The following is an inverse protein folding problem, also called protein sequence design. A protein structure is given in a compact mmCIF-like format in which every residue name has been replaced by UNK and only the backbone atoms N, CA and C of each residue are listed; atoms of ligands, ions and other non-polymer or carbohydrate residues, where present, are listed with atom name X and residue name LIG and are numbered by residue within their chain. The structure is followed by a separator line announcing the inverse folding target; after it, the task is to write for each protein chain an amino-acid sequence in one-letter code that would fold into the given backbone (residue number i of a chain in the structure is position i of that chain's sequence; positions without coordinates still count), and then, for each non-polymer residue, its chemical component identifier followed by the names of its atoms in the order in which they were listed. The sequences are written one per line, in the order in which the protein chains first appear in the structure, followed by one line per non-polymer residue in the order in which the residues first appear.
data_IF_672870529435
#
_entry.id   IF_672870529435
#
_cell.length_a   1.000
_cell.length_b   1.000
_cell.length_c   1.000
_cell.angle_alpha   90.00
_cell.angle_beta   90.00
_cell.angle_gamma   90.00
#
_symmetry.space_group_name_H-M   'P 1'
#
loop_
_entity.id
_entity.type
_entity.pdbx_description
1 polymer ?
#
# COMPACT_ATOMS: atom_id res chain seq x y z
N UNK A 1 -21.70 -18.75 -0.26
CA UNK A 1 -20.73 -19.57 -0.56
C UNK A 1 -19.98 -20.06 0.32
N UNK A 2 -19.74 -21.54 -0.08
CA UNK A 2 -19.50 -22.54 0.98
C UNK A 2 -17.53 -22.18 1.36
N UNK A 3 -17.85 -21.93 2.86
CA UNK A 3 -16.42 -21.92 3.47
C UNK A 3 -15.53 -23.06 3.78
N UNK A 4 -14.39 -23.38 3.29
CA UNK A 4 -13.97 -24.71 4.47
C UNK A 4 -13.95 -25.32 5.62
N UNK A 5 -14.07 -24.12 6.25
CA UNK A 5 -14.27 -24.49 7.94
C UNK A 5 -15.78 -23.99 8.64
N UNK A 6 -16.41 -24.83 8.73
CA UNK A 6 -18.02 -24.92 9.35
C UNK A 6 -17.98 -23.51 10.22
N UNK A 7 -17.24 -23.07 10.94
CA UNK A 7 -17.06 -22.17 11.74
C UNK A 7 -16.98 -21.03 11.55
N UNK A 8 -15.81 -20.92 10.34
CA UNK A 8 -15.86 -19.75 9.28
C UNK A 8 -17.05 -19.19 8.83
N UNK A 9 -17.93 -20.30 7.51
CA UNK A 9 -19.34 -20.18 7.23
C UNK A 9 -19.86 -19.47 7.96
N UNK A 10 -20.13 -20.06 9.61
CA UNK A 10 -21.29 -19.56 10.69
C UNK A 10 -21.23 -17.88 10.78
N UNK A 11 -19.52 -17.79 11.07
CA UNK A 11 -19.49 -15.92 11.12
C UNK A 11 -19.56 -15.77 9.62
N UNK A 12 -19.49 -15.69 8.74
CA UNK A 12 -19.33 -14.67 7.76
C UNK A 12 -21.21 -14.66 6.79
N UNK A 13 -21.66 -16.15 7.05
CA UNK A 13 -23.04 -15.41 6.80
C UNK A 13 -24.12 -14.89 8.15
N UNK A 14 -23.52 -15.10 9.51
CA UNK A 14 -24.33 -14.34 10.62
C UNK A 14 -23.63 -12.76 10.20
N UNK A 15 -22.58 -12.85 9.92
CA UNK A 15 -22.14 -11.18 10.32
C UNK A 15 -22.13 -10.17 9.38
N UNK A 16 -22.11 -10.96 7.55
CA UNK A 16 -21.85 -10.26 6.37
C UNK A 16 -20.92 -9.09 6.26
N UNK A 17 -19.80 -9.25 6.96
CA UNK A 17 -18.85 -7.71 7.03
C UNK A 17 -18.33 -7.97 5.88
N UNK A 18 -17.88 -6.76 5.37
CA UNK A 18 -17.37 -5.91 4.33
C UNK A 18 -16.68 -5.07 4.72
N UNK A 19 -14.93 -5.11 3.68
CA UNK A 19 -13.95 -3.94 4.48
C UNK A 19 -13.74 -3.06 2.46
N UNK A 20 -14.90 -2.24 2.70
CA UNK A 20 -14.41 -1.43 1.47
C UNK A 20 -13.72 -0.44 1.74
N UNK A 21 -12.24 -0.50 0.91
CA UNK A 21 -11.23 0.27 1.28
C UNK A 21 -11.04 1.21 0.61
N UNK A 22 -10.17 2.23 0.87
CA UNK A 22 -9.68 3.89 0.13
C UNK A 22 -8.54 3.70 0.04
N UNK A 23 -7.68 4.13 -0.72
CA UNK A 23 -5.97 4.47 -0.92
C UNK A 23 -6.27 5.80 -1.40
N UNK A 24 -4.55 5.90 -1.89
CA UNK A 24 -4.24 7.52 -2.56
C UNK A 24 -4.54 8.63 -1.48
N UNK A 25 -5.06 8.53 -0.18
CA UNK A 25 -5.13 9.63 0.39
C UNK A 25 -4.14 10.76 0.63
N UNK A 26 -3.12 10.63 1.01
CA UNK A 26 -2.28 11.68 0.65
C UNK A 26 -2.26 12.27 -0.75
N UNK A 27 -2.59 11.62 -1.89
CA UNK A 27 -2.39 12.06 -3.31
C UNK A 27 -3.43 13.24 -3.12
N UNK A 28 -4.85 12.88 -2.55
CA UNK A 28 -6.07 13.62 -2.42
C UNK A 28 -6.85 13.85 -1.46
N UNK A 29 -5.99 14.47 -0.35
CA UNK A 29 -6.76 15.18 1.05
C UNK A 29 -8.07 16.21 1.00
N UNK A 30 -7.59 16.78 -0.32
CA UNK A 30 -8.81 17.86 -0.63
C UNK A 30 -10.71 16.99 -0.74
N UNK A 31 -10.41 15.46 -1.25
CA UNK A 31 -11.28 14.70 -0.83
C UNK A 31 -11.84 13.75 0.20
N UNK A 32 -11.39 13.70 1.12
CA UNK A 32 -11.41 13.11 2.74
C UNK A 32 -12.71 13.75 2.97
N UNK A 33 -13.20 15.15 2.83
CA UNK A 33 -14.89 14.82 3.03
C UNK A 33 -16.07 14.56 2.33
N UNK A 34 -15.57 14.16 1.35
CA UNK A 34 -16.31 13.17 0.04
C UNK A 34 -17.01 11.72 0.82
N UNK A 35 -15.84 11.01 1.86
CA UNK A 35 -16.13 10.03 2.50
C UNK A 35 -17.18 9.91 3.48
N UNK A 36 -17.52 10.72 4.14
CA UNK A 36 -19.07 10.62 4.77
C UNK A 36 -20.18 10.63 4.35
N UNK A 37 -20.23 11.31 2.77
CA UNK A 37 -21.33 10.73 2.10
C UNK A 37 -21.66 9.72 1.64
N UNK A 38 -20.22 9.36 1.16
CA UNK A 38 -19.88 7.78 0.51
C UNK A 38 -20.56 6.67 1.35
N UNK A 39 -20.00 6.82 2.68
CA UNK A 39 -20.09 6.06 3.65
C UNK A 39 -21.67 5.79 4.04
N UNK A 40 -22.51 7.21 4.39
CA UNK A 40 -23.72 6.97 4.73
C UNK A 40 -24.67 6.51 3.17
N UNK A 41 -24.34 6.37 1.91
CA UNK A 41 -24.65 6.10 0.65
C UNK A 41 -24.62 4.54 0.90
N UNK A 42 -22.95 3.91 1.06
CA UNK A 42 -23.37 2.47 0.61
C UNK A 42 -23.89 1.96 1.98
N UNK A 43 -24.09 2.54 3.45
CA UNK A 43 -24.74 2.11 4.07
C UNK A 43 -26.32 1.39 3.88
N UNK A 44 -26.85 2.85 3.65
CA UNK A 44 -28.27 2.80 2.81
C UNK A 44 -28.44 1.63 1.69
N UNK A 45 -27.30 1.67 0.83
CA UNK A 45 -27.41 0.64 -0.02
C UNK A 45 -27.28 -1.07 0.52
N UNK A 46 -26.34 -0.90 1.33
CA UNK A 46 -26.13 -2.30 2.16
C UNK A 46 -27.28 -2.81 2.67
N UNK A 47 -28.20 -2.15 3.37
CA UNK A 47 -29.53 -2.27 4.23
C UNK A 47 -30.58 -2.79 2.99
N UNK A 48 -30.34 -1.82 2.08
CA UNK A 48 -31.58 -1.97 0.93
C UNK A 48 -31.33 -3.47 0.33
N UNK A 49 -29.86 -4.14 -0.03
CA UNK A 49 -29.69 -4.94 -0.73
C UNK A 49 -29.86 -5.53 -0.09
N UNK A 50 -29.14 -6.38 0.90
CA UNK A 50 -28.96 -7.16 2.05
C UNK A 50 -31.24 -7.62 2.56
N UNK A 51 -31.47 -6.96 2.41
CA UNK A 51 -32.91 -7.01 2.30
C UNK A 51 -33.46 -7.47 1.20
N UNK A 52 -33.53 -7.06 -0.23
CA UNK A 52 -33.54 -7.99 -1.24
C UNK A 52 -32.96 -9.24 -1.06
N UNK A 53 -32.30 -9.20 -0.92
CA UNK A 53 -31.34 -10.74 -1.21
C UNK A 53 -31.52 -11.80 0.42
N UNK A 54 -32.63 -11.08 1.13
CA UNK A 54 -32.42 -11.98 2.45
C UNK A 54 -31.28 -12.50 2.91
N UNK A 55 -30.23 -11.43 3.18
CA UNK A 55 -28.70 -11.80 3.98
C UNK A 55 -29.30 -10.52 4.96
N UNK A 56 -28.38 -10.80 6.38
CA UNK A 56 -28.31 -10.08 7.28
C UNK A 56 -27.60 -8.72 6.71
N UNK A 57 -27.82 -7.35 7.14
CA UNK A 57 -26.98 -6.23 6.86
C UNK A 57 -25.64 -6.34 7.39
N UNK A 58 -24.89 -5.77 6.29
CA UNK A 58 -23.33 -5.88 7.07
C UNK A 58 -22.99 -5.49 8.26
N UNK A 59 -22.18 -6.16 9.62
CA UNK A 59 -21.72 -5.95 10.50
C UNK A 59 -20.90 -4.51 10.73
N UNK A 60 -20.36 -4.43 9.44
CA UNK A 60 -19.26 -3.54 9.02
C UNK A 60 -18.98 -3.24 7.54
N UNK A 61 -18.65 -2.36 7.48
CA UNK A 61 -18.65 -2.24 6.00
C UNK A 61 -17.36 -1.42 5.15
N UNK A 62 -16.79 -0.75 5.75
CA UNK A 62 -15.69 -0.17 5.65
C UNK A 62 -14.48 0.37 6.31
N UNK A 63 -12.81 0.64 5.49
CA UNK A 63 -11.71 0.22 5.96
C UNK A 63 -10.63 0.77 5.30
N UNK A 64 -9.74 0.86 5.52
CA UNK A 64 -8.46 1.68 5.02
C UNK A 64 -7.07 0.69 5.20
N UNK A 65 -6.63 0.08 4.17
CA UNK A 65 -5.81 -0.77 4.52
C UNK A 65 -4.41 -0.15 3.08
N UNK A 66 -3.41 -0.28 3.56
CA UNK A 66 -2.26 -0.02 2.41
C UNK A 66 -1.84 -0.92 1.82
N UNK A 67 -3.05 -1.28 0.73
CA UNK A 67 -3.01 -2.23 -0.18
C UNK A 67 -1.91 -2.18 -1.32
N UNK A 68 -0.35 -1.95 -0.79
CA UNK A 68 0.94 -2.08 -1.61
C UNK A 68 0.57 -2.55 -3.29
N UNK A 69 0.63 -3.58 -3.24
CA UNK A 69 0.47 -4.03 -4.64
C UNK A 69 -0.03 -3.43 -5.42
N UNK A 70 -1.94 -3.41 -5.19
CA UNK A 70 -2.93 -2.40 -5.47
C UNK A 70 -2.80 -0.96 -6.13
N UNK A 71 -2.12 -0.06 -5.08
CA UNK A 71 -1.74 0.85 -4.99
C UNK A 71 -1.21 1.05 -6.29
N UNK A 72 0.39 0.01 -5.91
CA UNK A 72 1.20 0.28 -7.33
C UNK A 72 0.79 0.26 -8.89
N UNK A 73 -0.37 -0.36 -8.94
CA UNK A 73 -0.49 -1.12 -10.24
C UNK A 73 -1.21 0.70 -10.79
N UNK A 74 -2.23 1.12 -10.28
CA UNK A 74 -2.91 2.66 -10.25
C UNK A 74 -2.24 3.97 -10.03
N UNK A 75 -0.76 3.60 -9.73
CA UNK A 75 0.05 4.89 -9.07
C UNK A 75 -0.32 5.49 -8.16
N UNK A 76 -0.83 5.17 -7.22
CA UNK A 76 -1.52 5.18 -5.69
C UNK A 76 -0.80 5.13 -4.67
N UNK A 77 -0.36 6.42 -3.52
CA UNK A 77 -0.07 5.92 -2.31
C UNK A 77 -0.95 5.01 -1.62
N UNK A 78 -0.30 3.99 -0.62
CA UNK A 78 -0.80 3.04 -0.30
C UNK A 78 -2.01 3.10 1.01
N UNK A 79 -3.01 3.31 0.83
CA UNK A 79 -3.94 3.90 2.29
C UNK A 79 -3.83 5.24 2.68
N UNK A 80 -3.39 5.69 3.69
CA UNK A 80 -3.18 6.56 4.41
C UNK A 80 -1.30 7.02 4.67
N UNK A 81 -1.08 6.33 3.88
CA UNK A 81 0.55 6.57 4.19
C UNK A 81 1.49 7.51 2.68
N UNK A 82 2.17 8.59 2.93
CA UNK A 82 2.59 9.06 2.16
C UNK A 82 3.56 8.55 1.27
N UNK A 83 4.19 9.42 0.16
CA UNK A 83 4.66 8.95 -1.13
C UNK A 83 6.35 8.83 -0.57
N UNK A 84 6.93 8.10 -1.29
CA UNK A 84 8.29 7.75 -0.36
C UNK A 84 9.50 9.19 -0.65
N UNK A 85 9.30 9.42 -1.85
CA UNK A 85 9.87 11.24 -2.43
C UNK A 85 8.94 11.46 -3.80
N UNK A 86 9.37 12.68 -4.47
CA UNK A 86 9.32 13.06 -5.61
C UNK A 86 9.37 12.53 -6.51
N UNK A 87 10.99 12.13 -6.74
CA UNK A 87 11.46 11.75 -8.15
C UNK A 87 12.17 10.10 -6.86
N UNK A 88 11.97 8.99 -7.40
CA UNK A 88 12.88 7.90 -6.83
C UNK A 88 13.21 7.10 -7.75
N UNK A 89 14.44 5.94 -7.63
CA UNK A 89 14.16 4.90 -8.10
C UNK A 89 13.62 3.69 -7.13
N UNK A 90 12.97 3.05 -7.90
CA UNK A 90 12.18 1.60 -7.23
C UNK A 90 12.51 0.26 -7.78
N UNK A 91 13.43 -0.20 -6.89
CA UNK A 91 13.85 -1.43 -6.96
C UNK A 91 12.76 -2.61 -7.19
N UNK A 92 12.87 -3.68 -8.36
CA UNK A 92 12.51 -4.98 -7.98
C UNK A 92 13.43 -6.30 -8.15
N UNK A 93 13.39 -7.17 -7.21
CA UNK A 93 13.88 -8.53 -7.44
C UNK A 93 13.55 -9.43 -8.38
N UNK A 94 13.62 -9.77 -8.86
CA UNK A 94 13.38 -10.45 -9.97
C UNK A 94 14.36 -12.24 -10.22
N UNK A 95 13.88 -13.10 -10.27
CA UNK A 95 14.79 -14.84 -10.74
C UNK A 95 15.66 -14.33 -11.61
N UNK A 96 16.65 -14.22 -11.89
CA UNK A 96 17.79 -14.28 -13.07
C UNK A 96 17.28 -14.83 -14.54
N UNK A 97 16.55 -15.98 -14.67
CA UNK A 97 15.90 -16.33 -15.80
C UNK A 97 14.68 -16.21 -16.14
N UNK A 98 13.72 -15.15 -15.43
CA UNK A 98 11.88 -14.55 -15.46
C UNK A 98 12.82 -13.69 -17.17
N UNK A 99 11.70 -14.01 -18.06
CA UNK A 99 11.87 -13.39 -19.13
C UNK A 99 11.37 -11.66 -19.49
N UNK A 100 10.60 -11.53 -17.67
CA UNK A 100 10.53 -10.07 -17.65
C UNK A 100 11.84 -9.30 -17.26
N UNK A 101 13.45 -9.85 -17.41
CA UNK A 101 14.47 -9.60 -16.80
C UNK A 101 15.01 -9.09 -18.74
N UNK A 102 14.49 -9.39 -19.73
CA UNK A 102 15.08 -9.58 -20.60
C UNK A 102 14.31 -8.98 -21.73
N UNK A 103 13.25 -8.09 -21.62
CA UNK A 103 12.37 -7.24 -21.51
C UNK A 103 12.86 -6.03 -20.92
N UNK A 104 13.23 -6.17 -20.04
CA UNK A 104 13.44 -4.92 -18.95
C UNK A 104 15.05 -4.40 -19.46
N UNK A 105 16.43 -5.15 -19.49
CA UNK A 105 17.38 -4.98 -20.47
C UNK A 105 17.38 -4.44 -21.71
N UNK A 106 16.40 -4.97 -22.52
CA UNK A 106 16.09 -4.49 -24.13
C UNK A 106 15.32 -2.90 -24.21
N UNK A 107 14.76 -2.47 -23.08
CA UNK A 107 13.93 -1.47 -22.86
C UNK A 107 15.30 -0.28 -22.31
N UNK A 108 16.09 -1.16 -21.74
CA UNK A 108 17.23 -0.08 -21.52
C UNK A 108 17.50 0.72 -19.54
N UNK A 109 16.26 -0.57 -19.02
CA UNK A 109 16.03 0.02 -17.78
C UNK A 109 17.87 -0.85 -17.11
N UNK A 110 18.18 -0.40 -16.15
CA UNK A 110 19.33 -1.15 -15.30
C UNK A 110 19.21 -2.32 -14.56
N UNK A 111 19.39 -2.92 -14.93
CA UNK A 111 19.71 -4.47 -14.11
C UNK A 111 21.41 -4.60 -13.97
N UNK A 112 21.21 -5.63 -12.57
CA UNK A 112 22.53 -5.89 -11.64
C UNK A 112 22.14 -7.42 -11.29
N UNK A 113 23.02 -8.05 -10.95
CA UNK A 113 22.97 -9.01 -9.92
C UNK A 113 22.76 -8.37 -8.26
N UNK A 114 21.74 -9.19 -7.65
CA UNK A 114 21.24 -8.94 -6.27
C UNK A 114 22.77 -9.08 -5.57
N UNK A 115 22.93 -8.02 -4.38
CA UNK A 115 24.05 -8.37 -3.86
C UNK A 115 24.08 -9.02 -2.35
N UNK A 116 24.21 -10.23 -1.42
CA UNK A 116 24.10 -10.82 0.02
C UNK A 116 24.86 -9.75 0.81
N UNK A 117 24.39 -9.59 2.11
CA UNK A 117 25.05 -9.20 3.15
C UNK A 117 26.45 -8.83 3.23
N UNK A 118 27.30 -9.98 2.79
CA UNK A 118 28.84 -10.00 2.70
C UNK A 118 29.29 -9.34 1.21
N UNK A 119 28.40 -8.72 0.79
CA UNK A 119 28.78 -7.73 -0.69
C UNK A 119 29.13 -9.29 -1.84
N UNK A 120 29.02 -10.49 -1.53
CA UNK A 120 28.74 -11.00 -3.16
C UNK A 120 27.77 -11.31 -3.55
N UNK A 121 28.17 -11.57 -5.12
CA UNK A 121 26.64 -11.57 -5.54
C UNK A 121 25.82 -12.81 -5.87
N UNK A 122 24.36 -12.81 -5.63
CA UNK A 122 23.55 -13.60 -5.84
C UNK A 122 23.37 -13.88 -7.73
N UNK A 123 23.63 -14.91 -8.42
CA UNK A 123 23.82 -14.73 -9.20
C UNK A 123 22.23 -15.60 -9.92
N UNK A 124 21.41 -16.07 -8.85
CA UNK A 124 19.90 -16.54 -9.62
C UNK A 124 18.59 -15.42 -9.38
N UNK A 125 19.43 -13.90 -8.95
CA UNK A 125 18.35 -13.08 -8.76
C UNK A 125 18.99 -11.46 -9.33
N UNK A 126 18.00 -10.91 -9.93
CA UNK A 126 18.30 -9.56 -10.55
C UNK A 126 17.73 -8.50 -9.43
N UNK A 127 17.96 -7.42 -9.69
CA UNK A 127 17.87 -5.86 -9.44
C UNK A 127 17.74 -5.31 -10.46
N UNK A 128 16.52 -5.07 -10.60
CA UNK A 128 16.15 -4.05 -12.07
C UNK A 128 15.59 -2.58 -11.22
N UNK A 129 15.77 -1.35 -11.62
CA UNK A 129 15.64 -0.62 -11.47
C UNK A 129 14.66 0.52 -12.61
N UNK A 130 13.60 0.93 -11.38
CA UNK A 130 12.90 1.46 -12.61
C UNK A 130 12.50 3.36 -11.78
N UNK A 131 13.02 4.28 -12.53
CA UNK A 131 13.23 5.34 -12.51
C UNK A 131 11.09 5.90 -12.17
N UNK A 132 10.61 6.20 -11.21
CA UNK A 132 9.47 6.87 -10.42
C UNK A 132 9.31 8.06 -10.03
N UNK A 133 8.35 9.05 -11.21
CA UNK A 133 8.05 10.51 -10.24
C UNK A 133 6.42 10.32 -9.86
N UNK A 134 6.49 10.90 -8.70
CA UNK A 134 4.81 11.17 -7.99
C UNK A 134 4.94 12.70 -8.02
N UNK A 135 3.36 13.30 -8.29
CA UNK A 135 3.13 14.57 -8.99
C UNK A 135 3.38 15.32 -7.43
N UNK A 136 3.94 16.55 -7.98
CA UNK A 136 4.41 17.14 -7.27
C UNK A 136 3.31 17.82 -5.92
N UNK A 137 2.31 17.40 -5.79
CA UNK A 137 1.00 18.15 -4.71
C UNK A 137 0.49 16.41 -3.94
N UNK A 138 1.61 15.72 -3.75
CA UNK A 138 1.38 14.57 -3.26
C UNK A 138 2.08 14.98 -1.60
N UNK A 139 1.99 14.47 -0.31
CA UNK A 139 2.44 14.75 0.92
C UNK A 139 3.72 13.32 0.51
N UNK A 140 4.93 14.01 0.49
CA UNK A 140 5.95 13.06 0.94
C UNK A 140 6.26 13.00 2.14
N UNK A 141 6.83 11.54 2.44
CA UNK A 141 7.52 11.11 4.03
C UNK A 141 7.76 12.00 4.75
N UNK A 142 9.24 12.46 3.90
CA UNK A 142 9.47 14.03 4.82
C UNK A 142 9.02 14.99 5.41
N UNK A 143 7.70 15.25 4.59
CA UNK A 143 6.88 16.00 5.04
C UNK A 143 5.83 15.83 5.92
N UNK A 144 6.00 14.50 6.50
CA UNK A 144 4.82 13.98 7.72
C UNK A 144 5.43 13.24 8.74
N UNK A 145 5.00 13.97 9.97
CA UNK A 145 5.31 14.34 11.24
C UNK A 145 4.54 13.02 11.57
N UNK A 146 4.64 12.55 12.68
CA UNK A 146 4.17 11.55 13.28
C UNK A 146 2.80 11.59 13.73
N UNK A 147 2.41 13.22 14.38
CA UNK A 147 1.53 13.67 14.91
C UNK A 147 0.30 14.14 13.78
N UNK A 148 0.90 14.45 12.45
CA UNK A 148 0.63 14.37 11.36
C UNK A 148 -0.33 13.51 10.64
N UNK A 149 0.64 12.16 11.13
CA UNK A 149 0.08 10.74 10.48
C UNK A 149 -0.96 10.48 11.46
N UNK A 150 -0.84 10.82 12.45
CA UNK A 150 -1.66 9.92 13.62
C UNK A 150 -3.28 10.68 13.62
N UNK A 151 -3.56 12.43 13.17
CA UNK A 151 -4.25 13.01 12.72
C UNK A 151 -5.30 12.76 11.89
N UNK A 152 -4.00 12.07 10.45
CA UNK A 152 -5.06 11.64 9.04
C UNK A 152 -5.82 10.09 9.62
N UNK A 153 -5.07 9.62 10.35
CA UNK A 153 -5.47 7.66 10.63
C UNK A 153 -7.21 8.36 12.04
N UNK A 154 -7.00 9.55 12.66
CA UNK A 154 -8.16 9.70 13.55
C UNK A 154 -9.46 10.39 12.38
N UNK A 155 -8.98 11.23 11.66
CA UNK A 155 -9.90 11.88 10.82
C UNK A 155 -10.04 10.61 9.59
N UNK A 156 -9.59 9.60 8.95
CA UNK A 156 -10.47 8.64 8.69
C UNK A 156 -11.14 7.59 9.00
N UNK A 157 -10.85 7.34 10.19
CA UNK A 157 -11.25 6.49 11.52
C UNK A 157 -12.77 7.21 11.62
N UNK A 158 -13.29 8.86 11.89
CA UNK A 158 -14.01 8.93 11.79
C UNK A 158 -14.68 9.39 10.39
N UNK A 159 -14.63 9.43 10.00
CA UNK A 159 -15.36 10.00 8.02
C UNK A 159 -15.71 8.62 7.42
N UNK A 160 -14.75 7.78 7.17
CA UNK A 160 -14.71 6.95 6.22
C UNK A 160 -14.76 5.23 7.36
N UNK A 161 -13.95 5.36 7.93
CA UNK A 161 -13.69 3.48 8.38
C UNK A 161 -14.63 3.08 9.93
N UNK A 162 -15.74 2.13 9.75
CA UNK A 162 -16.19 1.37 10.55
C UNK A 162 -15.47 0.06 11.22
N UNK A 163 -14.57 -0.79 10.53
CA UNK A 163 -13.15 -1.04 10.70
C UNK A 163 -12.44 -0.33 11.44
N UNK A 164 -11.14 -0.54 11.08
CA UNK A 164 -10.26 0.04 11.46
C UNK A 164 -9.00 0.55 9.94
N UNK A 165 -8.29 1.89 10.68
CA UNK A 165 -7.55 2.27 9.81
C UNK A 165 -6.06 1.75 9.71
N UNK A 166 -5.55 0.90 8.65
CA UNK A 166 -4.59 0.15 8.87
C UNK A 166 -3.23 1.29 8.95
N UNK A 167 -2.38 1.28 9.86
CA UNK A 167 -1.33 2.65 9.18
C UNK A 167 0.04 1.85 10.19
N UNK A 168 1.42 2.09 9.53
CA UNK A 168 2.39 2.15 10.42
C UNK A 168 2.72 3.67 10.54
N UNK A 169 2.74 4.25 11.78
CA UNK A 169 3.58 5.49 11.88
C UNK A 169 4.86 5.39 12.17
N UNK A 170 5.44 6.13 10.88
CA UNK A 170 6.94 6.82 10.92
C UNK A 170 7.16 7.63 12.24
N UNK A 171 8.10 7.42 13.08
CA UNK A 171 8.87 8.68 13.60
C UNK A 171 9.73 9.05 14.14
N UNK A 172 10.62 9.80 13.93
CA UNK A 172 12.04 9.67 15.33
C UNK A 172 12.16 10.06 16.46
N UNK A 173 13.18 10.43 16.79
CA UNK A 173 13.18 9.98 18.66
C UNK A 173 12.50 11.66 18.97
N UNK A 174 13.15 12.45 18.30
CA UNK A 174 12.13 13.86 18.76
C UNK A 174 11.12 14.31 18.64
N UNK A 175 10.35 12.70 17.88
CA UNK A 175 8.82 13.44 18.04
C UNK A 175 7.94 12.74 18.81
N UNK A 176 9.14 11.59 20.19
CA UNK A 176 8.43 11.18 20.89
C UNK A 176 7.65 11.75 21.94
N UNK A 177 7.98 13.27 22.09
CA UNK A 177 7.27 13.79 23.57
C UNK A 177 5.81 14.29 22.95
N UNK A 178 5.55 15.00 21.57
CA UNK A 178 4.79 15.16 20.49
C UNK A 178 3.69 14.27 20.73
N UNK A 179 4.12 12.91 20.63
CA UNK A 179 3.63 11.22 20.38
C UNK A 179 3.06 11.07 21.39
N UNK A 180 3.60 11.04 22.16
CA UNK A 180 2.72 10.74 23.87
C UNK A 180 1.79 12.00 24.18
N UNK A 181 1.87 13.08 24.07
CA UNK A 181 0.79 14.39 24.03
C UNK A 181 -0.30 13.82 23.27
N UNK A 182 -0.15 13.94 22.17
CA UNK A 182 -1.14 13.39 21.21
C UNK A 182 -2.22 11.70 21.75
N UNK A 183 -1.33 10.99 21.86
CA UNK A 183 -2.01 9.96 22.71
C UNK A 183 -2.89 10.02 23.62
N UNK A 184 -1.91 10.47 24.46
CA UNK A 184 -2.71 10.96 25.93
C UNK A 184 -4.15 11.68 26.01
N UNK A 185 -4.40 12.42 25.09
CA UNK A 185 -5.69 13.13 24.62
C UNK A 185 -6.88 12.66 23.73
N UNK A 186 -5.78 11.58 23.07
CA UNK A 186 -6.84 11.23 21.95
C UNK A 186 -6.74 9.34 21.42
N UNK A 187 -6.17 8.67 22.70
CA UNK A 187 -5.97 7.55 22.30
C UNK A 187 -7.42 6.66 22.62
N UNK A 188 -7.67 6.67 23.49
CA UNK A 188 -9.19 6.31 23.76
C UNK A 188 -10.43 6.38 22.77
N UNK A 189 -10.49 7.86 22.07
CA UNK A 189 -11.75 8.60 21.08
C UNK A 189 -11.45 8.55 20.30
N UNK A 190 -10.25 8.38 19.57
CA UNK A 190 -9.94 8.40 17.95
C UNK A 190 -8.79 7.31 17.76
N UNK A 191 -8.59 6.39 18.20
CA UNK A 191 -7.68 5.46 17.66
C UNK A 191 -7.84 4.03 18.30
N UNK A 192 -8.97 3.03 16.81
CA UNK A 192 -8.96 1.23 17.28
C UNK A 192 -7.77 0.57 17.28
N UNK A 193 -6.56 1.05 16.46
CA UNK A 193 -5.11 0.18 15.99
C UNK A 193 -4.37 1.57 15.76
N UNK A 194 -3.31 0.82 15.97
CA UNK A 194 -1.97 2.22 15.77
C UNK A 194 -0.74 1.13 16.24
N UNK A 195 0.38 1.16 14.39
CA UNK A 195 1.72 0.77 14.75
C UNK A 195 2.48 1.90 14.72
N UNK A 196 3.61 1.62 15.42
CA UNK A 196 4.73 2.28 14.91
C UNK A 196 5.86 1.31 14.45
N UNK A 197 6.42 2.82 13.83
CA UNK A 197 7.79 1.86 13.51
C UNK A 197 9.10 3.20 13.27
N UNK A 198 10.21 2.99 14.06
CA UNK A 198 11.30 3.87 14.25
C UNK A 198 11.42 4.43 13.01
N UNK A 199 12.15 5.36 12.64
CA UNK A 199 12.86 5.80 11.27
C UNK A 199 13.95 5.24 11.55
N UNK A 200 14.62 4.84 10.29
CA UNK A 200 16.01 4.63 10.63
C UNK A 200 16.64 4.21 9.35
N UNK A 201 17.32 4.81 8.99
CA UNK A 201 18.26 5.35 7.32
C UNK A 201 19.13 3.83 7.73
N UNK A 202 18.76 3.04 6.48
CA UNK A 202 19.01 1.86 5.76
C UNK A 202 20.44 1.81 5.28
N UNK A 203 21.26 0.76 5.85
CA UNK A 203 22.30 0.37 5.18
C UNK A 203 22.28 -0.46 3.84
N UNK A 204 21.04 -0.94 2.96
CA UNK A 204 21.12 -1.33 2.27
C UNK A 204 22.11 -1.14 0.84
N UNK A 205 22.97 -1.59 0.45
CA UNK A 205 23.18 -1.59 -0.92
C UNK A 205 22.87 -1.32 -2.14
N UNK A 206 21.61 -2.04 -1.69
CA UNK A 206 20.44 -2.52 -3.02
C UNK A 206 19.21 -2.06 -2.27
N UNK A 207 19.18 -0.61 -2.10
CA UNK A 207 17.45 -0.26 -1.52
C UNK A 207 16.11 -0.53 -2.25
N UNK A 208 15.69 -0.69 -1.82
CA UNK A 208 14.27 -0.97 -2.65
C UNK A 208 13.34 0.31 -3.21
N UNK A 209 14.10 1.23 -2.57
CA UNK A 209 13.58 2.61 -2.74
C UNK A 209 14.90 3.58 -2.41
N UNK A 210 15.21 4.48 -3.39
CA UNK A 210 15.99 5.53 -3.21
C UNK A 210 15.85 6.70 -3.74
N UNK A 211 15.90 7.76 -3.18
CA UNK A 211 15.30 9.17 -3.65
C UNK A 211 16.60 9.76 -4.68
N UNK A 212 16.25 10.42 -5.64
CA UNK A 212 17.21 10.57 -6.60
C UNK A 212 17.15 12.57 -7.11
N UNK A 213 17.58 13.26 -7.63
CA UNK A 213 17.39 14.35 -8.07
C UNK A 213 16.10 14.35 -9.75
N UNK A 214 15.84 15.29 -9.57
CA UNK A 214 15.13 15.61 -10.82
C UNK A 214 16.14 15.52 -12.32
N UNK A 215 16.72 15.50 -12.41
CA UNK A 215 17.75 16.00 -13.18
C UNK A 215 17.92 14.51 -14.00
N UNK A 216 18.60 13.88 -12.74
CA UNK A 216 19.27 11.96 -12.69
C UNK A 216 17.91 11.64 -12.75
N UNK A 217 16.72 11.67 -12.93
CA UNK A 217 15.37 10.90 -12.82
C UNK A 217 15.05 11.24 -14.33
N UNK A 218 15.03 12.56 -15.43
CA UNK A 218 15.22 13.11 -16.68
C UNK A 218 16.47 12.38 -17.34
N UNK A 219 17.01 12.16 -16.98
CA UNK A 219 18.70 11.51 -17.38
C UNK A 219 18.01 9.90 -17.76
N UNK A 220 17.88 9.39 -16.71
CA UNK A 220 17.56 7.73 -16.56
C UNK A 220 16.47 7.86 -17.42
N UNK A 221 15.37 8.31 -17.68
CA UNK A 221 14.23 7.83 -18.34
C UNK A 221 14.43 8.64 -19.86
N UNK A 222 15.17 9.21 -20.35
CA UNK A 222 15.68 10.07 -21.17
C UNK A 222 16.52 8.25 -22.58
N UNK A 223 16.64 7.29 -21.69
CA UNK A 223 17.27 6.71 -22.06
C UNK A 223 16.88 5.12 -22.01
N UNK A 224 15.36 5.27 -21.60
CA UNK A 224 14.38 3.99 -21.73
C UNK A 224 13.66 3.57 -23.26
N UNK A 225 13.48 2.83 -23.26
CA UNK A 225 13.05 2.32 -24.62
C UNK A 225 11.10 2.29 -23.85
N UNK A 226 10.29 2.63 -24.63
CA UNK A 226 9.12 2.05 -24.79
C UNK A 226 8.61 0.27 -24.74
N UNK A 227 8.38 -0.59 -23.44
CA UNK A 227 7.91 -1.78 -23.82
C UNK A 227 6.37 -1.85 -24.25
N UNK A 228 6.95 -2.10 -25.71
CA UNK A 228 5.98 -2.72 -26.32
C UNK A 228 4.97 -3.87 -26.17
N UNK A 229 5.69 -4.89 -25.93
CA UNK A 229 5.35 -6.13 -25.45
C UNK A 229 5.33 -6.85 -24.22
N UNK A 230 4.71 -7.48 -23.67
CA UNK A 230 5.10 -8.50 -22.76
C UNK A 230 4.75 -9.82 -22.65
N UNK A 231 5.30 -10.63 -23.45
CA UNK A 231 5.60 -11.64 -23.04
C UNK A 231 4.66 -12.40 -22.05
N UNK A 232 3.39 -12.60 -21.84
CA UNK A 232 3.13 -13.28 -20.43
C UNK A 232 3.29 -14.65 -20.17
N UNK A 233 5.13 -14.83 -20.06
CA UNK A 233 5.27 -15.54 -19.10
C UNK A 233 4.44 -16.38 -18.39
N UNK A 234 3.79 -17.69 -18.08
CA UNK A 234 2.49 -18.14 -17.86
C UNK A 234 1.62 -17.06 -16.80
N UNK A 235 0.58 -16.90 -17.27
CA UNK A 235 -0.06 -16.16 -16.31
C UNK A 235 -0.05 -16.64 -15.09
N UNK A 236 0.13 -16.23 -14.23
CA UNK A 236 -0.43 -16.70 -12.61
C UNK A 236 -1.60 -16.71 -12.58
N UNK A 237 -2.42 -17.66 -13.25
CA UNK A 237 -3.64 -17.27 -13.26
C UNK A 237 -3.76 -18.54 -11.69
N UNK A 238 -4.47 -17.69 -11.03
CA UNK A 238 -4.17 -18.13 -9.42
C UNK A 238 -3.93 -17.05 -8.23
N UNK A 239 -3.74 -15.99 -8.52
CA UNK A 239 -3.72 -14.83 -7.14
C UNK A 239 -5.05 -14.51 -6.39
N UNK A 240 -6.02 -15.16 -7.11
CA UNK A 240 -7.20 -15.38 -5.95
C UNK A 240 -7.12 -16.16 -5.14
N UNK A 241 -7.60 -16.17 -3.88
CA UNK A 241 -7.83 -16.77 -2.80
C UNK A 241 -8.90 -17.66 -3.19
N UNK A 242 -9.27 -18.61 -4.11
CA UNK A 242 -10.04 -19.47 -4.06
C UNK A 242 -10.49 -20.32 -3.39
N UNK A 243 -8.87 -20.78 -2.37
CA UNK A 243 -9.01 -22.03 -1.92
C UNK A 243 -8.84 -21.46 -0.17
N UNK A 244 -8.70 -19.94 0.16
CA UNK A 244 -8.32 -19.48 1.47
C UNK A 244 -7.05 -20.05 2.35
N UNK A 245 -5.99 -20.75 1.60
CA UNK A 245 -4.85 -21.38 1.57
C UNK A 245 -3.87 -20.25 0.79
N UNK A 246 -2.33 -19.56 1.65
CA UNK A 246 -1.70 -19.33 0.85
C UNK A 246 -0.49 -20.63 0.21
N UNK A 247 -0.24 -20.45 -1.11
CA UNK A 247 0.81 -21.37 -1.39
C UNK A 247 2.41 -21.54 -0.60
N UNK A 248 2.49 -22.60 -0.28
CA UNK A 248 3.66 -22.88 0.85
C UNK A 248 4.71 -23.39 -0.58
N UNK A 249 5.86 -22.15 -0.31
CA UNK A 249 6.86 -22.63 -1.27
C UNK A 249 7.99 -23.20 -0.05
#
# INVERSE_FOLDING_TARGET
MPFIHKQTEEVVHRNMRIGVGVTGICQSLNKIDWLDDCYVSLKEFDEEWSKRKGYPTSIRLTTVKPSGTLSLLSGSTPGVHPAYANHFIRRVRMSSNDELVDVCREANYPVEYARRFDGTEDHSTVVVEFPCHINGRTILAEDMSAVRQLELVKELQTKWSDNSVSVTVYYRLEELDEIKEWLSNNYETSLKTVSFLLHNDHGFDQAPYEEISKEDYEKRVSKLKEIKKVSSGEVLSELECAGGACPIK
#
